data_IF_677010782612
#
_entry.id   IF_677010782612
#
_cell.length_a   1.000
_cell.length_b   1.000
_cell.length_c   1.000
_cell.angle_alpha   90.00
_cell.angle_beta   90.00
_cell.angle_gamma   90.00
#
_symmetry.space_group_name_H-M   'P 1'
#
loop_
_entity.id
_entity.type
_entity.pdbx_description
1 polymer ?
#
# COMPACT_ATOMS: atom_id res chain seq x y z
N UNK A 1 -27.41 49.31 -20.29
CA UNK A 1 -28.86 49.12 -20.63
C UNK A 1 -28.94 47.97 -19.83
N UNK A 2 -29.83 48.10 -18.41
CA UNK A 2 -30.33 46.47 -18.16
C UNK A 2 -31.54 46.35 -19.17
N UNK A 3 -32.84 45.27 -18.92
CA UNK A 3 -32.26 43.83 -17.40
C UNK A 3 -31.56 42.70 -18.22
N UNK A 4 -32.01 42.02 -17.96
CA UNK A 4 -33.25 41.12 -17.47
C UNK A 4 -32.24 39.86 -15.94
N UNK A 5 -32.80 39.39 -15.01
CA UNK A 5 -32.91 39.04 -14.23
C UNK A 5 -33.79 36.94 -14.49
N UNK A 6 -33.05 35.88 -14.30
CA UNK A 6 -34.25 35.22 -13.85
C UNK A 6 -33.39 33.29 -13.42
N UNK A 7 -33.87 32.93 -12.98
CA UNK A 7 -33.77 31.55 -11.97
C UNK A 7 -34.90 30.45 -12.34
N UNK A 8 -34.44 29.08 -13.46
CA UNK A 8 -35.30 28.07 -13.29
C UNK A 8 -34.50 27.05 -12.65
N UNK A 9 -34.98 26.06 -12.65
CA UNK A 9 -34.28 24.85 -11.77
C UNK A 9 -35.10 23.09 -12.08
N UNK A 10 -33.76 22.15 -12.49
CA UNK A 10 -33.88 21.05 -12.32
C UNK A 10 -34.77 20.35 -13.57
N UNK A 11 -34.03 19.34 -13.43
CA UNK A 11 -34.60 17.60 -13.85
C UNK A 11 -33.55 16.84 -15.04
N UNK A 12 -33.21 16.20 -15.15
CA UNK A 12 -33.51 14.66 -14.32
C UNK A 12 -33.41 14.14 -15.00
N UNK A 13 -32.17 12.56 -15.09
CA UNK A 13 -32.21 11.60 -16.52
C UNK A 13 -30.82 11.66 -16.71
N UNK A 14 -30.10 11.01 -16.34
CA UNK A 14 -28.64 10.76 -17.04
C UNK A 14 -29.15 9.36 -18.09
N UNK A 15 -29.10 9.64 -19.53
CA UNK A 15 -29.63 9.10 -20.51
C UNK A 15 -28.09 8.63 -21.37
N UNK A 16 -27.53 7.23 -21.10
CA UNK A 16 -26.01 6.69 -21.98
C UNK A 16 -26.60 6.63 -23.39
N UNK A 17 -25.56 7.37 -24.08
CA UNK A 17 -25.26 7.56 -25.69
C UNK A 17 -23.90 6.98 -26.02
N UNK A 18 -24.44 5.77 -26.43
CA UNK A 18 -22.51 4.81 -26.70
C UNK A 18 -22.80 5.07 -28.05
N UNK A 19 -21.97 5.64 -28.81
CA UNK A 19 -21.73 6.20 -30.30
C UNK A 19 -20.69 4.60 -31.04
N UNK A 20 -21.48 4.85 -31.94
CA UNK A 20 -20.72 3.50 -32.93
C UNK A 20 -20.44 4.52 -34.36
N UNK A 21 -19.73 4.31 -35.30
CA UNK A 21 -19.43 4.60 -36.55
C UNK A 21 -19.13 3.45 -37.83
N UNK A 22 -20.16 3.81 -38.67
CA UNK A 22 -19.65 2.63 -39.52
C UNK A 22 -19.46 3.15 -40.64
N UNK A 23 -18.74 2.18 -41.55
CA UNK A 23 -18.26 2.97 -42.84
C UNK A 23 -18.47 2.32 -44.19
N UNK A 24 -19.59 2.48 -45.20
CA UNK A 24 -19.28 1.87 -46.92
C UNK A 24 -19.20 2.34 -47.86
N UNK A 25 -18.95 1.68 -48.70
CA UNK A 25 -18.05 2.26 -49.82
C UNK A 25 -17.21 1.33 -50.89
N UNK A 26 -17.37 0.82 -51.86
CA UNK A 26 -16.68 -0.15 -52.22
C UNK A 26 -16.92 -0.18 -54.44
N UNK A 27 -15.86 -0.84 -54.70
CA UNK A 27 -15.65 -1.23 -56.20
C UNK A 27 -16.45 -0.12 -57.21
N UNK A 28 -15.58 0.32 -58.30
CA UNK A 28 -14.41 -0.82 -59.14
C UNK A 28 -13.79 -0.07 -59.95
N UNK A 29 -12.64 -0.07 -61.34
CA UNK A 29 -12.24 -1.24 -62.09
C UNK A 29 -11.05 -1.02 -62.48
N UNK A 30 -10.68 -2.44 -63.28
CA UNK A 30 -9.50 -2.92 -64.06
C UNK A 30 -8.70 -1.77 -64.39
N UNK A 31 -7.30 -2.82 -64.57
CA UNK A 31 -6.84 -2.94 -65.75
C UNK A 31 -5.18 -2.88 -65.93
N UNK A 32 -4.25 -3.98 -66.49
CA UNK A 32 -2.86 -3.88 -66.75
C UNK A 32 -1.88 -4.26 -66.15
N UNK A 33 -0.89 -4.90 -66.49
CA UNK A 33 0.51 -5.84 -65.90
C UNK A 33 1.24 -5.05 -64.77
N UNK A 34 1.69 -6.21 -63.80
CA UNK A 34 3.08 -5.85 -64.12
C UNK A 34 3.58 -7.46 -62.73
N UNK A 35 3.89 -8.54 -63.41
CA UNK A 35 4.70 -9.45 -62.40
C UNK A 35 5.97 -8.57 -62.22
N UNK A 36 5.87 -8.50 -60.83
CA UNK A 36 7.46 -7.99 -60.22
C UNK A 36 7.81 -9.47 -58.81
N UNK A 37 8.52 -10.40 -58.84
CA UNK A 37 9.29 -10.63 -58.01
C UNK A 37 9.76 -9.85 -57.01
N UNK A 38 9.33 -9.89 -55.74
CA UNK A 38 9.85 -9.27 -54.44
C UNK A 38 10.12 -10.15 -53.22
N UNK A 39 11.43 -10.36 -53.02
CA UNK A 39 11.55 -11.30 -52.17
C UNK A 39 11.01 -10.70 -50.46
N UNK A 40 10.51 -11.46 -49.93
CA UNK A 40 10.13 -11.47 -48.35
C UNK A 40 11.33 -11.64 -48.03
N UNK A 41 12.07 -10.49 -46.86
CA UNK A 41 12.46 -10.40 -45.94
C UNK A 41 11.96 -11.15 -44.62
N UNK A 42 12.28 -11.92 -44.22
CA UNK A 42 11.67 -12.92 -43.14
C UNK A 42 12.00 -12.35 -41.87
N UNK A 43 10.83 -11.37 -41.61
CA UNK A 43 11.07 -10.43 -40.45
C UNK A 43 10.74 -11.48 -38.75
N UNK A 44 11.83 -11.40 -39.23
CA UNK A 44 12.21 -12.33 -37.29
C UNK A 44 11.57 -10.84 -36.53
N UNK A 45 10.09 -10.71 -36.33
CA UNK A 45 9.48 -10.13 -35.03
C UNK A 45 10.39 -10.83 -33.91
N UNK A 46 11.30 -9.69 -32.99
CA UNK A 46 11.87 -10.24 -31.84
C UNK A 46 10.55 -9.76 -30.87
N UNK A 47 9.59 -10.39 -30.40
CA UNK A 47 9.05 -10.11 -29.66
C UNK A 47 9.68 -9.78 -28.02
N UNK A 48 9.68 -8.41 -27.95
CA UNK A 48 10.16 -7.83 -27.02
C UNK A 48 9.48 -8.55 -25.66
N UNK A 49 10.15 -9.60 -25.30
CA UNK A 49 9.81 -10.28 -23.96
C UNK A 49 9.47 -9.55 -22.64
N UNK A 50 8.21 -8.45 -23.11
CA UNK A 50 8.37 -6.96 -22.00
C UNK A 50 7.27 -7.88 -20.59
N UNK A 51 8.19 -8.77 -20.20
CA UNK A 51 8.39 -9.18 -18.64
C UNK A 51 8.82 -7.92 -17.85
N UNK A 52 7.46 -7.33 -17.36
CA UNK A 52 7.77 -6.43 -16.40
C UNK A 52 8.28 -7.21 -14.97
N UNK A 53 9.27 -7.45 -15.15
CA UNK A 53 9.68 -7.88 -13.78
C UNK A 53 8.74 -7.25 -12.42
N UNK A 54 8.29 -7.45 -11.48
CA UNK A 54 7.51 -6.83 -10.34
C UNK A 54 8.40 -6.79 -9.17
N UNK A 55 8.33 -5.42 -9.02
CA UNK A 55 9.39 -4.74 -8.39
C UNK A 55 9.27 -4.61 -6.81
N UNK A 56 8.66 -5.83 -6.84
CA UNK A 56 8.33 -5.46 -5.27
C UNK A 56 9.30 -5.44 -4.04
N UNK A 57 9.07 -4.47 -3.62
CA UNK A 57 9.89 -3.61 -2.59
C UNK A 57 9.90 -3.72 -0.64
N UNK A 58 10.68 -4.17 -0.09
CA UNK A 58 10.62 -3.76 1.41
C UNK A 58 9.55 -2.58 1.98
N UNK A 59 8.34 -2.11 2.07
CA UNK A 59 8.01 -1.36 2.84
C UNK A 59 7.13 -1.34 3.98
N UNK A 60 7.13 -0.44 4.96
CA UNK A 60 6.69 -0.54 5.92
C UNK A 60 5.51 0.30 6.48
N UNK A 61 4.64 -0.23 6.96
CA UNK A 61 2.73 0.78 7.18
C UNK A 61 2.95 0.67 8.31
N UNK A 62 2.55 2.12 9.14
CA UNK A 62 2.21 2.42 10.46
C UNK A 62 0.69 2.76 10.07
N UNK A 63 -0.60 1.86 10.91
CA UNK A 63 -1.56 1.86 11.18
C UNK A 63 -2.30 2.37 12.19
N UNK A 64 -2.52 4.05 12.52
CA UNK A 64 -3.56 4.54 13.56
C UNK A 64 -4.95 4.39 13.49
N UNK A 65 -5.73 3.70 14.57
CA UNK A 65 -6.72 3.35 14.50
C UNK A 65 -7.39 4.08 15.69
N UNK A 66 -8.56 5.10 16.11
CA UNK A 66 -8.87 6.01 16.42
C UNK A 66 -10.05 4.81 16.94
N UNK A 67 -10.35 5.17 18.65
CA UNK A 67 -11.56 4.51 19.03
C UNK A 67 -13.18 5.02 18.83
N UNK A 68 -12.47 6.45 17.94
CA UNK A 68 -13.63 6.76 17.31
C UNK A 68 -14.32 5.96 15.69
N UNK A 69 -13.36 4.69 15.38
CA UNK A 69 -13.52 4.16 14.06
C UNK A 69 -14.32 2.96 14.42
N UNK A 70 -15.05 2.20 13.21
CA UNK A 70 -15.34 0.71 13.17
C UNK A 70 -14.31 -0.39 13.19
N UNK A 71 -13.10 0.00 12.76
CA UNK A 71 -12.18 -0.95 13.08
C UNK A 71 -11.42 -0.93 14.54
N UNK A 72 -11.40 -0.45 15.58
CA UNK A 72 -11.36 -0.32 16.84
C UNK A 72 -11.36 -1.63 17.29
N UNK A 73 -12.33 -2.23 17.15
CA UNK A 73 -12.38 -3.32 18.53
C UNK A 73 -11.45 -4.70 17.54
N UNK A 74 -11.72 -4.65 16.10
CA UNK A 74 -11.00 -5.66 15.38
C UNK A 74 -9.23 -5.30 15.17
N UNK A 75 -9.04 -3.90 15.32
CA UNK A 75 -7.46 -4.04 15.37
C UNK A 75 -6.51 -4.56 16.42
N UNK A 76 -7.58 -4.65 17.79
CA UNK A 76 -7.17 -5.39 18.92
C UNK A 76 -7.20 -6.72 18.71
N UNK A 77 -8.58 -7.50 18.66
CA UNK A 77 -8.90 -8.34 18.46
C UNK A 77 -8.38 -9.09 17.41
N UNK A 78 -8.56 -9.15 16.48
CA UNK A 78 -8.44 -9.69 14.84
C UNK A 78 -7.44 -9.01 14.33
N UNK A 79 -6.39 -8.26 14.36
CA UNK A 79 -5.57 -7.25 13.87
C UNK A 79 -4.92 -7.60 12.24
N UNK A 80 -4.77 -8.96 11.83
CA UNK A 80 -4.06 -9.13 10.99
C UNK A 80 -5.52 -9.04 9.48
N UNK A 81 -6.48 -9.10 9.84
CA UNK A 81 -7.48 -8.84 9.33
C UNK A 81 -7.64 -7.44 8.58
N UNK A 82 -6.92 -6.54 9.40
CA UNK A 82 -6.69 -5.43 8.61
C UNK A 82 -5.90 -5.08 7.91
N UNK A 83 -5.06 -6.09 7.44
CA UNK A 83 -3.39 -6.28 6.81
C UNK A 83 -3.87 -5.65 5.11
N UNK A 84 -4.51 -6.68 4.47
CA UNK A 84 -5.95 -6.22 3.39
C UNK A 84 -6.37 -4.80 2.88
N UNK A 85 -6.95 -4.70 4.02
CA UNK A 85 -7.52 -2.98 4.33
C UNK A 85 -6.96 -2.27 3.97
N UNK A 86 -5.76 -2.37 4.83
CA UNK A 86 -4.52 -1.12 4.83
C UNK A 86 -4.07 -1.56 3.51
N UNK A 87 -3.36 -2.60 2.88
CA UNK A 87 -2.83 -2.58 1.71
C UNK A 87 -3.82 -1.91 0.89
N UNK A 88 -5.00 -2.12 0.26
CA UNK A 88 -5.76 -1.71 -0.48
C UNK A 88 -5.69 -0.16 -0.50
N UNK A 89 -5.83 0.61 0.77
CA UNK A 89 -5.98 1.63 1.04
C UNK A 89 -4.64 2.48 0.29
N UNK A 90 -3.77 1.71 0.47
CA UNK A 90 -2.50 1.69 -0.16
C UNK A 90 -2.15 1.69 -1.37
N UNK A 91 -2.89 1.02 -2.13
CA UNK A 91 -3.23 0.96 -3.61
C UNK A 91 -3.89 1.77 -4.36
N UNK A 92 -5.23 2.16 -3.16
CA UNK A 92 -5.81 3.37 -3.87
C UNK A 92 -5.50 4.86 -3.87
N UNK A 93 -4.83 4.91 -3.30
CA UNK A 93 -3.70 6.41 -2.92
C UNK A 93 -2.82 6.30 -3.48
N UNK A 94 -1.85 5.10 -4.60
CA UNK A 94 -0.91 4.76 -5.15
C UNK A 94 0.84 5.28 -4.18
N UNK A 95 0.15 4.69 -2.78
CA UNK A 95 1.09 4.74 -1.80
C UNK A 95 1.96 3.67 -1.71
N UNK A 96 2.20 2.84 -2.55
CA UNK A 96 3.33 1.26 -2.68
C UNK A 96 4.31 1.86 -3.09
N UNK A 97 5.39 1.51 -2.62
CA UNK A 97 6.77 1.97 -2.99
C UNK A 97 7.22 0.52 -4.48
N UNK A 98 6.03 -0.67 -4.69
CA UNK A 98 7.01 -1.71 -5.38
C UNK A 98 5.20 -1.99 -5.83
N UNK A 99 5.55 -2.76 -7.28
CA UNK A 99 4.11 -3.11 -7.80
C UNK A 99 3.56 -4.99 -8.04
N UNK A 100 2.57 -4.30 -7.62
CA UNK A 100 1.80 -6.06 -7.20
C UNK A 100 0.88 -6.25 -7.67
N UNK A 101 0.32 -7.35 -8.07
CA UNK A 101 -0.55 -7.83 -9.11
C UNK A 101 -2.15 -8.75 -8.25
N UNK A 102 -2.95 -8.74 -8.28
CA UNK A 102 -3.89 -9.43 -7.78
C UNK A 102 -3.70 -11.37 -7.49
N UNK A 103 -3.33 -11.66 -8.92
CA UNK A 103 -2.48 -12.75 -8.83
C UNK A 103 -1.37 -13.23 -8.03
N UNK A 104 -0.29 -12.00 -7.76
CA UNK A 104 0.89 -12.14 -6.75
C UNK A 104 0.73 -11.32 -5.87
N UNK A 105 -0.38 -11.29 -4.47
CA UNK A 105 -0.08 -10.24 -3.64
C UNK A 105 1.56 -10.44 -2.61
N UNK A 106 1.36 -9.47 -2.26
CA UNK A 106 2.87 -9.25 -1.21
C UNK A 106 2.66 -9.61 0.05
N UNK A 107 4.00 -10.74 0.65
CA UNK A 107 3.77 -11.14 2.28
C UNK A 107 3.47 -10.12 3.14
N UNK A 108 2.38 -10.03 3.93
CA UNK A 108 1.91 -9.15 4.96
C UNK A 108 2.49 -9.49 5.93
N UNK A 109 3.16 -8.91 6.80
CA UNK A 109 3.79 -9.46 7.71
C UNK A 109 3.40 -8.17 9.32
N UNK A 110 2.80 -8.34 9.91
CA UNK A 110 2.55 -7.62 11.51
C UNK A 110 3.79 -7.76 12.37
N UNK A 111 4.01 -6.70 12.68
CA UNK A 111 5.42 -6.68 13.85
C UNK A 111 5.54 -6.45 15.26
N UNK A 112 4.57 -5.30 15.24
CA UNK A 112 4.10 -4.28 16.43
C UNK A 112 2.54 -4.64 16.55
N UNK A 113 2.27 -3.89 17.86
CA UNK A 113 0.64 -4.13 18.32
C UNK A 113 0.72 -3.22 19.44
N UNK A 114 0.22 -1.83 19.39
CA UNK A 114 0.65 -1.35 20.92
C UNK A 114 -0.87 -0.82 20.90
N UNK A 115 -1.53 -1.25 22.51
CA UNK A 115 -3.11 -0.28 22.76
C UNK A 115 -2.48 0.94 23.33
N UNK A 116 -3.63 1.53 23.17
CA UNK A 116 -3.66 2.74 24.37
C UNK A 116 -5.06 3.41 24.46
N UNK A 117 -5.44 3.83 25.83
CA UNK A 117 -6.94 4.67 25.93
C UNK A 117 -7.48 5.39 24.65
N UNK A 118 -6.93 5.79 23.59
CA UNK A 118 -7.46 6.02 22.45
C UNK A 118 -7.31 6.16 21.28
N UNK A 119 -6.10 5.47 20.93
CA UNK A 119 -5.59 4.95 19.70
C UNK A 119 -4.74 3.28 19.52
N UNK A 120 -5.19 2.36 18.67
CA UNK A 120 -3.93 1.52 18.77
C UNK A 120 -3.34 1.56 17.48
N UNK A 121 -2.16 1.19 17.47
CA UNK A 121 -1.32 0.97 16.43
C UNK A 121 -0.55 0.32 16.09
N UNK A 122 -0.78 -0.07 14.59
CA UNK A 122 -0.14 -1.76 14.10
C UNK A 122 0.77 -1.06 13.68
N UNK A 123 1.80 -1.74 13.35
CA UNK A 123 3.08 -1.68 11.94
C UNK A 123 3.58 -3.03 11.37
N UNK A 124 3.27 -3.16 10.38
CA UNK A 124 3.26 -4.16 9.26
C UNK A 124 4.55 -3.95 7.93
N UNK A 125 5.14 -5.08 7.87
CA UNK A 125 5.81 -4.80 6.47
C UNK A 125 5.04 -5.42 5.20
N UNK A 126 5.75 -5.01 4.39
CA UNK A 126 5.19 -5.36 2.98
C UNK A 126 6.33 -6.23 2.15
N UNK A 127 6.05 -7.18 1.80
CA UNK A 127 7.78 -7.74 1.25
C UNK A 127 9.12 -7.84 1.65
N UNK A 128 8.77 -7.37 3.57
CA UNK A 128 10.30 -7.41 4.10
C UNK A 128 10.33 -8.61 4.52
N UNK A 129 10.25 -9.37 3.38
CA UNK A 129 11.03 -11.30 3.61
C UNK A 129 12.49 -11.23 4.03
N UNK A 130 13.13 -10.28 4.48
CA UNK A 130 14.58 -10.42 4.66
C UNK A 130 14.81 -10.13 6.24
N UNK A 131 13.76 -9.93 6.65
CA UNK A 131 13.51 -9.56 7.94
C UNK A 131 14.11 -10.53 9.12
N UNK A 132 15.20 -10.17 9.89
CA UNK A 132 15.62 -11.31 10.39
C UNK A 132 15.25 -10.68 11.95
N UNK A 133 14.95 -12.06 12.82
CA UNK A 133 14.61 -11.57 14.43
C UNK A 133 15.57 -11.46 15.24
N UNK A 134 16.54 -11.88 14.75
CA UNK A 134 17.85 -11.45 15.65
C UNK A 134 18.74 -10.51 15.56
N UNK A 135 18.68 -9.82 14.47
CA UNK A 135 19.51 -8.54 13.93
C UNK A 135 18.31 -7.27 13.88
N UNK A 136 16.57 -7.52 13.91
CA UNK A 136 16.13 -6.61 13.48
C UNK A 136 15.60 -5.61 14.41
N UNK A 137 16.51 -5.34 15.88
CA UNK A 137 16.45 -4.56 17.01
C UNK A 137 17.14 -3.59 16.97
N UNK A 138 18.20 -3.62 15.87
CA UNK A 138 19.43 -2.47 15.59
C UNK A 138 19.08 -1.67 14.54
N UNK A 139 19.36 -0.48 15.28
CA UNK A 139 19.51 0.64 14.47
C UNK A 139 19.48 0.38 12.60
N UNK A 140 20.65 -0.09 12.51
CA UNK A 140 21.52 -0.63 11.01
C UNK A 140 20.14 -1.34 10.26
N UNK A 141 19.00 -2.20 10.90
CA UNK A 141 18.56 -2.89 10.24
C UNK A 141 17.24 -2.55 10.32
N UNK A 142 16.81 -0.95 10.81
CA UNK A 142 15.16 -0.78 10.50
C UNK A 142 15.38 0.72 9.70
N UNK A 143 15.37 0.89 8.45
CA UNK A 143 15.79 1.74 7.53
C UNK A 143 14.44 1.71 6.38
N UNK A 144 13.43 1.39 6.58
CA UNK A 144 12.42 0.95 5.30
C UNK A 144 11.74 2.29 5.25
N UNK A 145 11.05 2.27 3.90
CA UNK A 145 10.29 3.77 3.80
C UNK A 145 9.31 3.36 4.91
N UNK A 146 8.15 4.66 5.53
CA UNK A 146 7.24 4.30 5.94
C UNK A 146 6.18 5.41 5.11
N UNK A 147 4.78 4.52 5.14
CA UNK A 147 3.89 5.22 5.10
C UNK A 147 3.22 4.99 6.42
N UNK A 148 2.00 6.08 6.09
CA UNK A 148 1.13 6.20 7.88
C UNK A 148 -0.59 6.45 6.88
N UNK A 149 -0.95 5.67 7.82
CA UNK A 149 -2.42 5.29 7.47
C UNK A 149 -3.42 5.81 8.62
N UNK A 150 -4.18 6.53 8.96
CA UNK A 150 -4.72 7.11 10.11
C UNK A 150 -6.52 6.51 10.13
N UNK A 151 -6.93 5.76 10.39
CA UNK A 151 -7.98 5.04 10.21
C UNK A 151 -8.82 5.67 11.85
N UNK A 152 -9.26 7.00 11.50
CA UNK A 152 -10.54 7.88 12.47
C UNK A 152 -11.72 7.87 11.81
N UNK A 153 -12.39 9.73 12.00
CA UNK A 153 -14.11 9.59 11.49
C UNK A 153 -13.42 10.06 10.05
N UNK A 154 -12.15 10.33 9.33
CA UNK A 154 -11.74 10.54 8.30
C UNK A 154 -10.65 9.45 7.98
N UNK A 155 -10.63 8.77 6.88
CA UNK A 155 -9.44 7.96 6.59
C UNK A 155 -8.32 9.01 5.81
N UNK A 156 -7.03 8.50 6.06
CA UNK A 156 -5.87 9.25 5.48
C UNK A 156 -4.67 8.83 5.51
N UNK A 157 -3.89 8.55 4.39
CA UNK A 157 -2.75 7.85 4.06
C UNK A 157 -1.58 8.47 3.62
N UNK A 158 -0.81 8.67 3.60
CA UNK A 158 0.75 9.16 3.08
C UNK A 158 1.80 9.03 3.60
N UNK A 159 2.83 8.96 2.82
CA UNK A 159 4.26 8.92 3.25
C UNK A 159 4.46 9.83 4.12
N UNK A 160 5.45 8.80 5.05
CA UNK A 160 5.92 10.03 6.12
C UNK A 160 6.75 10.47 5.82
N UNK A 161 7.40 12.03 6.02
CA UNK A 161 8.36 12.42 6.04
C UNK A 161 9.77 11.57 6.97
N UNK A 162 11.09 12.04 6.72
CA UNK A 162 12.31 11.15 7.16
C UNK A 162 12.58 11.43 8.85
N UNK A 163 12.24 12.53 9.30
CA UNK A 163 12.22 12.34 10.81
C UNK A 163 11.16 11.38 11.68
N UNK A 164 10.02 11.86 10.81
CA UNK A 164 8.83 10.80 11.52
C UNK A 164 9.31 9.10 11.32
N UNK A 165 9.48 8.75 9.68
CA UNK A 165 10.08 7.88 9.47
C UNK A 165 10.80 7.00 10.40
N UNK A 166 11.81 7.60 10.55
CA UNK A 166 13.08 7.26 11.22
C UNK A 166 12.32 7.31 12.85
N UNK A 167 11.88 7.97 13.40
CA UNK A 167 11.27 7.69 14.80
C UNK A 167 10.57 6.13 14.44
N UNK A 168 9.43 6.31 13.74
CA UNK A 168 8.76 4.86 13.52
C UNK A 168 9.85 3.70 13.61
N UNK A 169 10.51 3.84 12.76
CA UNK A 169 11.78 2.53 12.96
C UNK A 169 12.35 2.33 14.44
N UNK A 170 12.57 3.56 14.73
CA UNK A 170 13.20 3.59 16.05
C UNK A 170 12.19 2.98 16.93
N UNK A 171 11.50 3.29 16.90
CA UNK A 171 10.07 2.70 17.78
C UNK A 171 9.87 1.49 17.91
N UNK A 172 10.03 0.84 16.25
CA UNK A 172 9.72 -0.59 16.21
C UNK A 172 11.02 -1.27 16.64
N UNK A 173 12.14 -0.81 16.14
CA UNK A 173 13.33 -0.98 17.26
C UNK A 173 13.40 -1.50 18.58
N UNK A 174 12.99 -0.27 19.16
CA UNK A 174 12.88 -0.71 20.59
C UNK A 174 11.72 -1.25 21.42
N UNK A 175 10.79 -1.42 20.66
CA UNK A 175 9.51 -2.47 20.98
C UNK A 175 10.32 -4.09 20.88
N UNK A 176 11.20 -4.06 19.54
CA UNK A 176 11.26 -5.35 19.50
C UNK A 176 13.00 -5.84 20.61
N UNK A 177 13.64 -4.88 20.79
CA UNK A 177 14.93 -5.08 21.42
C UNK A 177 13.75 -5.21 22.87
N UNK A 178 12.91 -4.41 23.28
CA UNK A 178 12.52 -4.60 24.79
C UNK A 178 12.04 -5.93 24.98
N UNK A 179 11.06 -6.77 23.83
CA UNK A 179 10.55 -7.97 23.92
C UNK A 179 11.00 -9.05 24.36
N UNK A 180 12.88 -8.86 24.26
CA UNK A 180 14.26 -9.68 24.85
C UNK A 180 14.01 -11.20 23.85
N UNK A 181 15.26 -11.92 24.06
CA UNK A 181 15.95 -12.35 23.29
C UNK A 181 15.08 -13.76 22.90
N UNK A 182 14.79 -14.28 21.63
CA UNK A 182 14.19 -15.00 20.60
C UNK A 182 12.70 -14.54 20.82
N UNK A 183 12.39 -13.09 21.11
CA UNK A 183 11.16 -13.18 21.09
C UNK A 183 10.92 -12.61 18.84
N UNK A 184 9.56 -13.31 18.66
CA UNK A 184 9.07 -13.22 17.19
C UNK A 184 7.90 -11.98 17.46
N UNK A 185 7.90 -11.53 16.36
CA UNK A 185 6.76 -10.87 15.97
C UNK A 185 5.11 -11.34 15.84
N UNK A 186 4.64 -10.83 16.25
CA UNK A 186 3.61 -9.64 16.24
C UNK A 186 4.58 -9.34 17.89
N UNK A 187 5.39 -8.12 18.04
CA UNK A 187 5.44 -7.52 19.38
C UNK A 187 4.26 -6.95 19.91
N UNK A 188 3.40 -7.42 21.02
CA UNK A 188 2.34 -7.10 21.40
C UNK A 188 2.56 -5.81 22.19
N UNK A 189 1.46 -5.02 23.45
CA UNK A 189 1.88 -4.05 24.43
C UNK A 189 0.64 -3.10 24.42
N UNK A 190 0.16 -3.53 25.44
CA UNK A 190 -1.34 -2.87 26.08
C UNK A 190 -0.80 -1.83 27.34
N UNK A 191 -1.00 -0.34 27.38
CA UNK A 191 -0.93 0.90 28.04
C UNK A 191 -2.06 0.78 29.01
N UNK A 192 -3.29 -0.34 28.47
CA UNK A 192 -4.19 0.39 29.16
C UNK A 192 -4.59 -0.21 30.52
N UNK A 193 -4.10 -1.23 30.72
CA UNK A 193 -4.14 -1.90 32.13
C UNK A 193 -2.70 -1.78 32.84
N UNK A 194 -1.81 -1.95 32.54
CA UNK A 194 -0.81 -1.70 33.59
C UNK A 194 0.52 -0.40 32.69
N UNK A 195 1.59 -0.20 33.02
CA UNK A 195 2.89 0.46 32.60
C UNK A 195 3.67 -0.78 31.88
N UNK A 196 4.08 -1.17 30.87
CA UNK A 196 4.66 -2.19 30.07
C UNK A 196 5.88 -2.67 30.88
N UNK A 197 6.10 -3.51 31.75
CA UNK A 197 7.32 -3.77 32.56
C UNK A 197 8.16 -4.69 31.02
N UNK A 198 9.75 -4.46 31.08
CA UNK A 198 10.29 -5.01 30.08
C UNK A 198 11.35 -5.45 31.03
N UNK A 199 11.52 -7.16 31.47
CA UNK A 199 11.98 -7.56 32.01
C UNK A 199 12.98 -8.05 31.51
N UNK A 200 13.54 -8.37 30.43
CA UNK A 200 14.88 -9.24 30.19
C UNK A 200 14.84 -8.27 28.55
N UNK A 201 15.09 -6.93 28.46
CA UNK A 201 15.77 -6.42 26.86
C UNK A 201 16.80 -6.89 26.39
N UNK A 202 17.28 -6.91 24.99
CA UNK A 202 18.30 -7.82 24.24
C UNK A 202 19.79 -6.76 24.66
N UNK A 203 18.92 -5.52 24.67
CA UNK A 203 20.39 -4.39 24.98
C UNK A 203 19.70 -3.33 26.19
N UNK A 204 19.80 -3.28 26.84
CA UNK A 204 19.39 -2.14 27.73
C UNK A 204 20.08 -0.73 27.46
N UNK A 205 20.65 -0.61 26.82
CA UNK A 205 21.60 0.56 26.03
C UNK A 205 20.53 1.37 24.95
N UNK A 206 19.58 0.67 24.72
CA UNK A 206 18.58 0.61 23.18
C UNK A 206 17.04 0.91 23.63
N UNK A 207 17.26 1.06 25.49
CA UNK A 207 16.02 1.49 25.72
C UNK A 207 15.74 3.40 26.06
N UNK A 208 16.62 3.76 25.73
CA UNK A 208 16.74 5.33 26.49
C UNK A 208 16.52 6.63 25.42
#
# INVERSE_FOLDING_TARGET
MDPIFLHSVQLGGSLIRSIFFSWQGGTQEQSHHRVIQRIFPFCLSQSADNNQMMEQKPQRVLVIVSGSNSYWEQSWSSSEDLLPIAFGILKDNHLLEGTYTDQDPPELKLLVKQKWATHVFLVFDISNTSYDPTLGHMPEQNKLPITIIRLSKKIQAYSASAPIGNKVNSDVARVHNASGINSLPPFVTDYTIESPLYPNPRDPLLLV
#
